data_IF_652540385094
#
_entry.id   IF_652540385094
#
_cell.length_a   1.000
_cell.length_b   1.000
_cell.length_c   1.000
_cell.angle_alpha   90.00
_cell.angle_beta   90.00
_cell.angle_gamma   90.00
#
_symmetry.space_group_name_H-M   'P 1'
#
loop_
_entity.id
_entity.type
_entity.pdbx_description
1 polymer ?
#
# COMPACT_ATOMS: atom_id res chain seq x y z
N UNK A 1 -2.56 4.16 -17.47
CA UNK A 1 -1.45 4.61 -17.48
C UNK A 1 -0.44 4.00 -15.74
N UNK A 2 0.94 3.32 -16.32
CA UNK A 2 1.51 2.34 -15.55
C UNK A 2 1.37 3.32 -14.13
N UNK A 3 1.47 2.98 -13.20
CA UNK A 3 2.18 2.95 -11.92
C UNK A 3 3.11 1.96 -11.52
N UNK A 4 3.52 2.01 -10.57
CA UNK A 4 4.79 1.59 -9.80
C UNK A 4 5.12 2.19 -8.29
N UNK A 5 6.14 1.25 -7.34
CA UNK A 5 6.38 1.84 -6.21
C UNK A 5 7.79 2.04 -6.36
N UNK A 6 8.21 3.45 -5.55
CA UNK A 6 9.16 3.92 -5.88
C UNK A 6 9.32 4.03 -3.92
N UNK A 7 10.75 3.30 -3.77
CA UNK A 7 11.03 2.74 -2.33
C UNK A 7 11.48 4.96 -1.79
N UNK A 8 10.76 5.23 -0.94
CA UNK A 8 11.42 6.51 -0.22
C UNK A 8 12.01 6.27 1.06
N UNK A 9 11.37 5.66 1.76
CA UNK A 9 11.94 5.00 3.28
C UNK A 9 11.60 3.71 3.17
N UNK A 10 12.49 2.86 3.87
CA UNK A 10 12.58 1.72 4.24
C UNK A 10 13.42 1.22 5.73
N UNK A 11 12.72 0.48 6.42
CA UNK A 11 13.40 0.02 8.06
C UNK A 11 12.60 -1.03 8.24
N UNK A 12 13.16 -1.99 9.34
CA UNK A 12 12.30 -3.34 10.12
C UNK A 12 10.69 -3.05 10.47
N UNK A 13 10.52 -1.94 10.57
CA UNK A 13 9.35 -1.94 11.14
C UNK A 13 8.39 -0.85 10.37
N UNK A 14 9.11 -0.10 9.48
CA UNK A 14 8.19 0.99 8.80
C UNK A 14 8.50 1.22 7.57
N UNK A 15 8.00 1.76 5.99
CA UNK A 15 8.01 2.58 5.04
C UNK A 15 7.34 2.89 4.63
N UNK A 16 7.95 3.87 3.65
CA UNK A 16 7.00 4.79 2.68
C UNK A 16 7.65 4.49 1.17
N UNK A 17 6.46 4.04 0.22
CA UNK A 17 6.76 3.69 -0.76
C UNK A 17 5.66 4.99 -1.43
N UNK A 18 6.25 5.54 -2.31
CA UNK A 18 5.69 6.31 -3.47
C UNK A 18 5.01 6.02 -4.59
N UNK A 19 4.13 5.86 -4.44
CA UNK A 19 3.32 5.73 -6.43
C UNK A 19 3.30 6.78 -7.40
N UNK A 20 4.61 5.84 -8.37
CA UNK A 20 4.74 7.31 -9.23
C UNK A 20 4.65 6.42 -10.97
N UNK A 21 4.33 7.74 -11.65
CA UNK A 21 4.06 6.88 -13.46
C UNK A 21 4.69 6.28 -14.04
N UNK A 22 4.62 6.04 -14.84
CA UNK A 22 6.19 5.88 -15.44
C UNK A 22 6.84 7.31 -16.73
N UNK A 23 6.40 8.31 -15.70
CA UNK A 23 7.14 9.63 -16.25
C UNK A 23 7.62 9.84 -14.63
N UNK A 24 7.95 9.20 -13.63
CA UNK A 24 7.94 9.59 -12.69
C UNK A 24 7.38 10.22 -11.52
N UNK A 25 6.19 10.59 -12.28
CA UNK A 25 5.88 11.99 -11.50
C UNK A 25 4.86 11.19 -9.96
N UNK A 26 5.21 11.62 -9.36
CA UNK A 26 4.66 11.31 -7.76
C UNK A 26 2.89 11.28 -7.80
N UNK A 27 2.37 10.61 -7.65
CA UNK A 27 0.45 10.89 -7.59
C UNK A 27 -0.11 9.61 -6.56
N UNK A 28 0.85 9.61 -5.38
CA UNK A 28 0.63 9.10 -4.10
C UNK A 28 1.40 8.22 -3.35
N UNK A 29 1.00 7.66 -2.24
CA UNK A 29 2.08 6.69 -1.70
C UNK A 29 1.58 5.52 -0.30
N UNK A 30 1.90 5.03 -0.11
CA UNK A 30 1.91 3.90 0.42
C UNK A 30 2.86 3.79 1.93
N UNK A 31 2.13 3.64 3.22
CA UNK A 31 3.06 3.79 4.28
C UNK A 31 2.39 2.30 4.93
N UNK A 32 3.47 1.84 5.83
CA UNK A 32 3.22 1.53 6.66
C UNK A 32 4.02 1.18 8.12
N UNK A 33 3.65 0.65 9.28
CA UNK A 33 3.94 0.84 10.67
C UNK A 33 3.72 -0.70 11.56
N UNK A 34 4.89 -1.15 11.58
CA UNK A 34 4.38 -2.81 12.48
C UNK A 34 4.95 -2.36 13.72
N UNK A 35 3.95 -2.27 14.70
CA UNK A 35 4.29 -2.46 15.80
C UNK A 35 2.95 -3.92 16.85
N UNK A 36 4.47 -4.46 17.29
CA UNK A 36 4.07 -5.72 18.39
C UNK A 36 3.17 -6.70 17.12
N UNK A 37 2.48 -6.62 17.28
CA UNK A 37 1.58 -7.60 16.52
C UNK A 37 0.32 -7.25 15.21
N UNK A 38 0.70 -5.69 15.38
CA UNK A 38 -0.08 -5.19 13.87
C UNK A 38 0.74 -4.31 13.60
N UNK A 39 -0.09 -4.34 12.36
CA UNK A 39 0.65 -3.36 10.77
C UNK A 39 -0.34 -2.48 10.50
N UNK A 40 -0.10 -1.51 10.89
CA UNK A 40 -0.66 0.13 10.40
C UNK A 40 -0.63 0.15 8.91
N UNK A 41 -1.77 0.20 8.09
CA UNK A 41 -1.44 0.14 6.48
C UNK A 41 -2.11 2.22 6.39
N UNK A 42 -1.70 2.75 5.88
CA UNK A 42 -2.12 3.87 5.27
C UNK A 42 -1.73 4.42 3.83
N UNK A 43 -2.74 4.75 2.68
CA UNK A 43 -2.05 4.83 1.69
C UNK A 43 -3.20 6.50 1.11
N UNK A 44 -2.82 6.81 0.08
CA UNK A 44 -3.02 7.92 -0.74
C UNK A 44 -3.37 7.80 -1.92
N UNK A 45 -4.01 7.68 -2.92
CA UNK A 45 -3.80 8.44 -4.46
C UNK A 45 -4.96 9.25 -4.99
N UNK A 46 -4.40 10.22 -5.51
CA UNK A 46 -4.87 11.35 -6.21
C UNK A 46 -6.00 10.66 -7.39
N UNK A 47 -4.87 9.78 -8.00
CA UNK A 47 -5.44 9.78 -9.79
C UNK A 47 -6.66 8.41 -9.08
N UNK A 48 -7.95 8.86 -9.62
CA UNK A 48 -9.10 7.98 -9.93
C UNK A 48 -8.95 6.82 -11.20
N UNK A 49 -8.16 7.29 -12.08
CA UNK A 49 -8.35 6.73 -13.40
C UNK A 49 -7.74 5.37 -13.32
N UNK A 50 -6.58 4.86 -12.07
CA UNK A 50 -5.87 3.73 -11.98
C UNK A 50 -6.32 3.48 -10.57
N UNK A 51 -7.57 3.40 -10.12
CA UNK A 51 -7.81 2.61 -8.80
C UNK A 51 -7.72 1.06 -8.81
N UNK A 52 -8.23 0.35 -10.19
CA UNK A 52 -7.98 -1.13 -10.30
C UNK A 52 -6.48 -1.47 -10.50
N UNK A 53 -5.52 -1.04 -11.15
CA UNK A 53 -4.25 -0.75 -11.29
C UNK A 53 -3.57 -1.12 -9.88
N UNK A 54 -3.77 0.24 -9.28
CA UNK A 54 -3.49 0.49 -7.88
C UNK A 54 -3.85 -0.37 -6.56
N UNK A 55 -5.02 -1.06 -6.61
CA UNK A 55 -5.64 -2.25 -6.13
C UNK A 55 -4.59 -3.80 -6.06
N UNK A 56 -4.63 -3.74 -7.57
CA UNK A 56 -3.42 -5.13 -8.12
C UNK A 56 -2.09 -4.89 -7.31
N UNK A 57 -1.63 -3.54 -7.24
CA UNK A 57 -0.50 -3.30 -6.94
C UNK A 57 -0.02 -3.63 -5.48
N UNK A 58 -1.32 -2.58 -4.61
CA UNK A 58 -0.81 -2.84 -3.16
C UNK A 58 -1.56 -4.37 -2.37
N UNK A 59 -2.52 -5.29 -3.08
CA UNK A 59 -2.73 -6.54 -2.80
C UNK A 59 -1.80 -7.05 -2.49
N UNK A 60 -0.94 -7.42 -3.43
CA UNK A 60 0.10 -8.83 -3.54
C UNK A 60 1.29 -8.64 -2.57
N UNK A 61 1.31 -6.79 -2.69
CA UNK A 61 2.41 -6.08 -1.72
C UNK A 61 1.96 -6.63 -0.18
N UNK A 62 0.71 -6.12 0.48
CA UNK A 62 0.24 -6.26 1.38
C UNK A 62 0.31 -7.90 1.75
N UNK A 63 0.01 -8.57 1.03
CA UNK A 63 -0.03 -10.08 1.72
C UNK A 63 1.36 -10.73 1.59
N UNK A 64 2.48 -10.11 0.62
CA UNK A 64 3.54 -10.52 0.88
C UNK A 64 4.22 -9.91 2.78
N UNK A 65 3.73 -9.19 3.07
CA UNK A 65 4.01 -8.83 4.23
C UNK A 65 3.39 -9.40 5.14
N UNK A 66 1.76 -9.75 5.33
CA UNK A 66 1.87 -11.08 6.42
C UNK A 66 1.95 -12.15 6.22
N UNK A 67 2.69 -12.43 5.17
CA UNK A 67 3.17 -13.99 5.03
C UNK A 67 4.76 -13.84 6.33
N UNK A 68 5.20 -13.17 6.51
CA UNK A 68 6.43 -12.66 6.83
C UNK A 68 5.91 -12.86 8.13
N UNK A 69 5.06 -12.58 9.14
CA UNK A 69 4.40 -12.26 10.32
C UNK A 69 2.97 -12.87 10.35
N UNK A 70 2.57 -14.52 10.32
CA UNK A 70 1.40 -14.51 9.89
C UNK A 70 0.23 -14.01 11.33
N UNK A 71 0.94 -14.11 12.50
CA UNK A 71 0.02 -13.21 13.16
C UNK A 71 -0.20 -11.73 13.53
N UNK A 72 0.02 -11.52 12.67
CA UNK A 72 -0.05 -9.56 11.92
C UNK A 72 -1.52 -9.19 12.13
N UNK A 73 -2.28 -8.60 12.83
CA UNK A 73 -3.39 -7.76 12.58
C UNK A 73 -2.88 -6.70 11.54
N UNK A 74 -3.84 -6.56 10.16
CA UNK A 74 -3.67 -5.71 9.73
C UNK A 74 -4.82 -4.39 9.72
N UNK A 75 -4.09 -3.34 9.85
CA UNK A 75 -5.51 -2.19 10.10
C UNK A 75 -5.12 -1.47 8.34
N UNK A 76 -6.16 -1.54 7.87
CA UNK A 76 -5.59 -0.58 6.42
C UNK A 76 -6.70 0.70 6.57
N UNK A 77 -5.99 1.71 5.76
CA UNK A 77 -6.92 2.81 5.47
C UNK A 77 -6.09 3.39 4.38
N UNK A 78 -7.37 3.32 3.09
CA UNK A 78 -6.50 2.65 1.66
C UNK A 78 -7.77 3.88 1.01
N UNK A 79 -7.42 5.04 0.25
CA UNK A 79 -8.07 5.98 -0.15
C UNK A 79 -7.10 6.85 -1.61
N UNK A 80 -8.38 6.51 -2.32
CA UNK A 80 -7.83 7.14 -4.18
C UNK A 80 -9.00 7.96 -4.07
N UNK A 81 -8.63 9.16 -5.00
CA UNK A 81 -9.46 10.49 -4.98
C UNK A 81 -10.44 10.88 -3.86
N UNK A 82 -9.71 10.76 -2.36
CA UNK A 82 -10.09 11.20 -1.38
C UNK A 82 -11.13 10.72 -0.55
N UNK A 83 -11.62 9.36 -2.13
CA UNK A 83 -12.65 8.27 -1.55
C UNK A 83 -11.90 6.98 -0.74
N UNK A 84 -12.43 6.40 0.22
CA UNK A 84 -11.99 5.19 0.85
C UNK A 84 -12.45 3.96 -0.29
N UNK A 85 -11.03 3.14 -0.36
CA UNK A 85 -11.26 2.08 -0.89
C UNK A 85 -11.04 0.71 -0.30
N UNK A 86 -11.98 -0.42 -0.62
CA UNK A 86 -11.32 -1.78 -0.02
C UNK A 86 -10.49 -2.83 -0.29
N UNK A 87 -9.75 -3.53 -0.15
CA UNK A 87 -8.51 -4.64 -0.41
C UNK A 87 -9.23 -5.86 0.44
N UNK A 88 -9.42 -6.81 -0.30
CA UNK A 88 -9.90 -7.92 0.15
C UNK A 88 -8.04 -8.59 0.48
N UNK A 89 -7.90 -9.04 1.48
CA UNK A 89 -6.56 -9.74 1.48
C UNK A 89 -7.17 -11.20 1.44
N UNK A 90 -6.40 -12.27 0.93
CA UNK A 90 -6.33 -13.34 1.16
C UNK A 90 -5.51 -14.23 1.80
N UNK A 91 -6.36 -14.53 3.10
CA UNK A 91 -5.90 -15.33 4.09
C UNK A 91 -5.92 -17.00 4.02
N UNK A 92 -4.65 -17.30 2.96
CA UNK A 92 -4.12 -18.53 3.38
C UNK A 92 -3.26 -19.28 4.53
#
# INVERSE_FOLDING_TARGET
>A
MQIYFSPEFINQNAQVLNIVTDRNEAIGYLSFLIEENKMYVFSQLQEEGVCEDYKDLVKPYLQGLTKIKPDLEVMTFLAVGGKQVEIELDKE
#
